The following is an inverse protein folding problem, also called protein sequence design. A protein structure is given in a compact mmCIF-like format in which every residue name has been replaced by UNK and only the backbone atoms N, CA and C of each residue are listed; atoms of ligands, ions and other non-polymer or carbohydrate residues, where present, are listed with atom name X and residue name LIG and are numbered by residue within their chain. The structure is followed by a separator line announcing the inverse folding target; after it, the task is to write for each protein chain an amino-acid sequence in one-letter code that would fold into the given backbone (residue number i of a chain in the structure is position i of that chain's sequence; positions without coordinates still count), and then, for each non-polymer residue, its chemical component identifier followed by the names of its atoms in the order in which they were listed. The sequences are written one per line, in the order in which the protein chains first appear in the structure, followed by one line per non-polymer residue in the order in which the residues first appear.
data_IF_719211997280
#
_entry.id   IF_719211997280
#
_cell.length_a   1.000
_cell.length_b   1.000
_cell.length_c   1.000
_cell.angle_alpha   90.00
_cell.angle_beta   90.00
_cell.angle_gamma   90.00
#
_symmetry.space_group_name_H-M   'P 1'
#
loop_
_entity.id
_entity.type
_entity.pdbx_description
1 polymer ?
#
# COMPACT_ATOMS: atom_id res chain seq x y z
N UNK A 1 5.10 17.46 21.73
CA UNK A 1 4.88 17.02 20.50
C UNK A 1 3.92 16.75 19.82
N UNK A 2 3.63 17.51 19.03
CA UNK A 2 2.64 16.88 18.24
C UNK A 2 3.45 15.83 16.84
N UNK A 3 3.28 14.76 16.81
CA UNK A 3 3.38 13.68 16.06
C UNK A 3 2.26 13.87 14.57
N UNK A 4 3.02 14.30 13.66
CA UNK A 4 2.52 14.19 12.97
C UNK A 4 1.63 13.16 12.31
N UNK A 5 0.15 13.21 11.87
CA UNK A 5 -0.34 12.05 11.31
C UNK A 5 0.16 11.49 10.25
N UNK A 6 0.15 9.84 10.34
CA UNK A 6 0.88 8.60 8.88
C UNK A 6 -0.53 8.21 8.73
N UNK A 7 0.20 7.60 7.79
CA UNK A 7 -1.22 6.82 7.20
C UNK A 7 -1.13 5.44 8.19
N UNK A 8 -1.05 5.03 8.85
CA UNK A 8 -1.32 3.84 10.06
C UNK A 8 -1.88 4.84 10.44
N UNK A 9 -2.09 5.74 11.26
CA UNK A 9 -2.81 6.51 12.17
C UNK A 9 -3.53 7.77 12.30
N UNK A 10 -3.76 7.56 11.24
CA UNK A 10 -4.78 8.91 10.12
C UNK A 10 -6.36 8.93 10.89
N UNK A 11 -6.70 8.32 11.98
CA UNK A 11 -8.13 8.16 11.97
C UNK A 11 -8.31 9.57 13.05
N UNK A 12 -7.57 10.02 14.14
CA UNK A 12 -8.06 11.24 15.18
C UNK A 12 -8.03 11.94 13.95
N UNK A 13 -6.86 12.45 12.83
CA UNK A 13 -7.04 13.39 12.28
C UNK A 13 -8.29 13.31 11.30
N UNK A 14 -9.01 12.79 10.94
CA UNK A 14 -10.52 12.23 10.30
C UNK A 14 -11.64 12.36 10.59
N UNK A 15 -11.46 12.68 12.73
CA UNK A 15 -12.68 12.63 13.15
C UNK A 15 -13.65 13.67 13.00
N UNK A 16 -13.36 14.82 12.78
CA UNK A 16 -14.51 15.75 12.36
C UNK A 16 -15.15 15.20 11.07
N UNK A 17 -14.84 14.28 10.45
CA UNK A 17 -16.07 14.00 9.21
C UNK A 17 -17.03 12.62 9.69
N UNK A 18 -16.73 12.31 11.12
CA UNK A 18 -18.21 11.45 11.64
C UNK A 18 -18.15 10.16 11.33
N UNK A 19 -19.26 9.37 10.64
CA UNK A 19 -19.54 8.64 10.52
C UNK A 19 -18.75 7.99 8.79
N UNK A 20 -18.23 9.13 8.24
CA UNK A 20 -17.14 8.56 7.02
C UNK A 20 -15.90 8.55 7.19
N UNK A 21 -15.52 8.91 8.43
CA UNK A 21 -13.86 8.76 9.03
C UNK A 21 -13.88 6.82 9.60
N UNK A 22 -14.97 6.89 10.37
CA UNK A 22 -15.47 5.32 10.78
C UNK A 22 -15.08 4.66 9.65
N UNK A 23 -16.30 4.79 8.96
CA UNK A 23 -16.25 4.00 7.27
C UNK A 23 -15.03 3.34 6.65
N UNK A 24 -14.37 4.69 6.70
CA UNK A 24 -12.84 4.70 6.56
C UNK A 24 -11.81 3.76 6.87
N UNK A 25 -11.89 3.75 8.20
CA UNK A 25 -11.02 3.03 9.11
C UNK A 25 -11.26 1.73 9.37
N UNK A 26 -13.01 1.22 9.30
CA UNK A 26 -13.50 -0.48 9.36
C UNK A 26 -12.86 -0.88 7.79
N UNK A 27 -13.07 -0.08 6.84
CA UNK A 27 -12.62 -0.23 5.39
C UNK A 27 -10.93 -0.70 5.55
N UNK A 28 -10.02 0.05 5.76
CA UNK A 28 -8.58 0.05 6.46
C UNK A 28 -8.45 -0.88 7.58
N UNK A 29 -8.74 -1.38 7.95
CA UNK A 29 -8.67 -2.96 8.94
C UNK A 29 -8.84 -4.00 8.48
N UNK A 30 -10.29 -3.56 7.50
CA UNK A 30 -10.77 -5.15 6.60
C UNK A 30 -9.66 -5.53 5.58
N UNK A 31 -9.20 -4.45 5.09
CA UNK A 31 -8.22 -4.48 3.79
C UNK A 31 -6.94 -5.38 4.46
N UNK A 32 -6.25 -5.27 5.76
CA UNK A 32 -5.07 -5.65 6.23
C UNK A 32 -5.69 -7.38 6.53
N UNK A 33 -7.11 -7.85 6.58
CA UNK A 33 -7.27 -8.74 7.54
C UNK A 33 -8.40 -9.87 6.47
N UNK A 34 -8.13 -9.33 5.12
CA UNK A 34 -9.04 -10.18 4.12
C UNK A 34 -8.03 -11.46 3.93
N UNK A 35 -8.41 -12.29 2.84
CA UNK A 35 -7.92 -13.78 2.71
C UNK A 35 -7.28 -13.46 1.45
N UNK A 36 -7.40 -12.85 0.49
CA UNK A 36 -6.92 -12.92 -1.02
C UNK A 36 -6.06 -12.48 -1.32
N UNK A 37 -5.26 -11.45 -0.40
CA UNK A 37 -4.05 -10.43 -0.69
C UNK A 37 -3.24 -10.88 0.38
N UNK A 38 -2.26 -11.99 0.92
CA UNK A 38 -1.51 -11.14 1.96
C UNK A 38 -1.13 -9.87 2.64
N UNK A 39 -0.83 -10.02 3.84
CA UNK A 39 -0.45 -8.43 4.32
C UNK A 39 0.75 -8.04 4.17
N UNK A 40 1.46 -8.81 3.67
CA UNK A 40 3.30 -8.92 3.97
C UNK A 40 3.03 -8.20 2.35
N UNK A 41 2.26 -8.54 1.28
CA UNK A 41 2.38 -7.70 -0.25
C UNK A 41 1.80 -6.49 -0.37
N UNK A 42 1.06 -6.00 1.18
CA UNK A 42 -0.04 -4.93 0.67
C UNK A 42 0.84 -4.01 1.57
N UNK A 43 2.03 -4.75 2.10
CA UNK A 43 3.01 -3.93 2.91
C UNK A 43 4.17 -3.48 2.11
N UNK A 44 4.32 -3.87 0.89
CA UNK A 44 5.28 -3.90 0.00
C UNK A 44 5.05 -3.04 -1.00
N UNK A 45 3.80 -3.22 -1.50
CA UNK A 45 2.99 -2.13 -2.16
C UNK A 45 2.45 -0.63 -1.00
N UNK A 46 2.25 -0.73 0.03
CA UNK A 46 2.27 0.60 0.81
C UNK A 46 3.58 1.27 0.63
N UNK A 47 4.71 0.45 1.29
CA UNK A 47 5.99 1.35 1.10
C UNK A 47 6.88 1.41 -0.08
N UNK A 48 6.01 1.08 -1.39
CA UNK A 48 6.53 1.42 -2.57
C UNK A 48 5.78 2.68 -3.19
N UNK A 49 4.51 2.58 -2.69
CA UNK A 49 4.31 3.89 -2.83
C UNK A 49 4.36 4.97 -2.14
N UNK A 50 4.60 4.78 -0.73
CA UNK A 50 5.45 6.15 -0.23
C UNK A 50 6.76 6.26 -0.23
N UNK A 51 7.58 5.45 -0.76
CA UNK A 51 8.67 5.54 -1.74
C UNK A 51 8.26 6.17 -2.84
N UNK A 52 7.47 6.49 -3.71
CA UNK A 52 7.36 7.09 -5.21
C UNK A 52 6.53 8.12 -5.10
N UNK A 53 6.21 8.70 -3.54
CA UNK A 53 5.55 9.82 -3.22
C UNK A 53 6.31 10.96 -2.73
N UNK A 54 7.97 10.24 -2.19
CA UNK A 54 9.01 10.96 -1.68
C UNK A 54 8.47 11.39 -0.38
N UNK A 55 7.85 10.02 0.41
CA UNK A 55 7.57 10.24 2.08
C UNK A 55 8.69 9.58 3.17
N UNK A 56 9.42 10.23 3.55
CA UNK A 56 10.78 9.34 4.22
C UNK A 56 9.94 8.52 5.63
N UNK A 57 9.23 9.61 6.59
CA UNK A 57 8.22 9.14 7.19
C UNK A 57 7.60 7.81 7.28
N UNK A 58 6.54 8.09 6.02
CA UNK A 58 6.20 6.79 5.94
C UNK A 58 6.94 5.44 5.68
N UNK A 59 8.03 5.71 4.65
CA UNK A 59 9.08 4.03 4.58
C UNK A 59 9.72 3.80 5.75
N UNK A 60 9.70 5.06 6.87
CA UNK A 60 10.46 4.09 8.11
C UNK A 60 9.40 3.27 9.02
N UNK A 61 7.92 3.61 8.51
CA UNK A 61 6.47 2.65 9.23
C UNK A 61 6.61 1.14 8.83
N UNK A 62 6.57 0.18 9.73
CA UNK A 62 5.93 -0.54 9.64
C UNK A 62 4.64 -1.20 10.01
N UNK A 63 3.73 -1.65 8.85
CA UNK A 63 2.25 -2.09 9.38
C UNK A 63 2.45 -3.76 10.47
N UNK A 64 1.80 -3.39 11.49
CA UNK A 64 1.53 -4.96 12.12
C UNK A 64 1.50 -5.62 12.15
N UNK A 65 0.42 -5.78 11.08
CA UNK A 65 -0.37 -7.07 10.25
C UNK A 65 1.13 -8.05 9.86
N UNK A 66 2.28 -6.95 8.74
CA UNK A 66 3.08 -7.60 7.92
C UNK A 66 4.15 -7.60 8.57
N UNK A 67 5.06 -8.94 8.30
CA UNK A 67 6.18 -9.15 8.99
C UNK A 67 6.77 -9.01 7.35
N UNK A 68 8.26 -8.18 7.23
CA UNK A 68 9.05 -8.28 6.68
C UNK A 68 10.45 -8.03 6.70
N UNK A 69 11.78 -8.67 6.07
CA UNK A 69 12.86 -8.99 6.07
C UNK A 69 13.42 -7.20 5.89
N UNK A 70 13.81 -6.60 7.36
CA UNK A 70 14.57 -5.35 7.01
C UNK A 70 15.73 -5.01 5.06
N UNK A 71 16.22 -6.24 5.01
CA UNK A 71 16.76 -6.14 4.00
C UNK A 71 16.21 -5.86 2.79
N UNK A 72 15.03 -7.27 2.96
CA UNK A 72 14.02 -6.97 1.56
C UNK A 72 13.28 -5.96 1.57
N UNK A 73 12.81 -5.26 2.55
CA UNK A 73 12.39 -3.19 2.45
C UNK A 73 13.65 -2.41 1.80
N UNK A 74 14.73 -2.66 1.70
CA UNK A 74 16.16 -2.08 1.95
C UNK A 74 15.86 -2.12 0.24
N UNK A 75 16.26 -2.75 -0.45
CA UNK A 75 15.88 -3.50 -1.91
C UNK A 75 14.36 -2.72 -2.69
N UNK A 76 13.48 -2.72 -1.54
CA UNK A 76 12.51 -2.15 -2.11
C UNK A 76 12.63 -0.65 -2.76
N UNK A 77 13.01 -0.27 -1.38
CA UNK A 77 13.07 1.31 -1.54
C UNK A 77 14.26 1.98 -2.30
N UNK A 78 15.21 1.22 -2.35
CA UNK A 78 16.81 1.46 -3.39
C UNK A 78 15.73 0.91 -4.77
N UNK A 79 14.99 0.40 -5.12
CA UNK A 79 14.47 0.01 -6.17
C UNK A 79 15.04 -1.09 -7.04
N UNK A 80 16.10 -1.68 -6.45
CA UNK A 80 16.40 -3.20 -6.67
C UNK A 80 15.31 -4.35 -6.63
N UNK A 81 13.88 -4.43 -6.34
CA UNK A 81 13.65 -5.22 -6.30
C UNK A 81 13.45 -6.09 -7.82
N UNK A 82 13.13 -5.60 -8.69
CA UNK A 82 12.87 -5.93 -9.98
C UNK A 82 13.85 -7.04 -10.50
N UNK A 83 15.29 -7.40 -9.77
CA UNK A 83 15.81 -8.39 -10.15
C UNK A 83 16.55 -9.08 -8.72
N UNK A 84 16.17 -8.21 -7.71
CA UNK A 84 16.20 -9.02 -6.15
C UNK A 84 16.22 -10.61 -5.61
N UNK A 85 16.74 -11.56 -5.58
CA UNK A 85 16.16 -12.78 -5.23
C UNK A 85 15.59 -12.81 -4.46
N UNK A 86 15.23 -12.21 -3.36
CA UNK A 86 14.15 -12.30 -2.28
C UNK A 86 13.24 -12.03 -2.20
N UNK A 87 12.59 -11.44 -3.67
CA UNK A 87 11.14 -11.20 -4.50
C UNK A 87 10.31 -12.27 -5.41
N UNK A 88 9.29 -12.55 -4.87
CA UNK A 88 9.11 -14.20 -5.58
C UNK A 88 8.09 -13.37 -6.51
N UNK A 89 7.29 -14.69 -7.62
CA UNK A 89 6.90 -13.56 -9.02
C UNK A 89 5.58 -13.04 -8.79
N UNK A 90 4.99 -13.89 -7.25
CA UNK A 90 3.53 -13.26 -6.85
C UNK A 90 3.38 -11.65 -6.44
N UNK A 91 4.77 -11.35 -5.84
CA UNK A 91 5.05 -10.08 -4.95
C UNK A 91 5.18 -8.85 -6.15
N UNK A 92 6.37 -9.30 -7.05
CA UNK A 92 6.59 -8.61 -8.45
C UNK A 92 5.38 -7.97 -8.98
N UNK A 93 5.02 -9.00 -9.30
CA UNK A 93 3.30 -8.76 -9.99
C UNK A 93 2.45 -7.87 -9.27
N UNK A 94 2.50 -8.00 -8.19
CA UNK A 94 1.94 -6.77 -7.18
C UNK A 94 2.47 -5.33 -7.41
N UNK A 95 3.82 -5.20 -7.24
CA UNK A 95 4.58 -4.13 -6.91
C UNK A 95 4.62 -3.41 -8.64
N UNK A 96 4.72 -3.95 -9.57
CA UNK A 96 4.92 -3.82 -11.42
C UNK A 96 3.10 -3.00 -11.23
N UNK A 97 2.04 -3.93 -10.91
CA UNK A 97 0.93 -3.23 -10.25
C UNK A 97 0.62 -1.77 -10.02
N UNK A 98 1.42 -2.15 -8.63
CA UNK A 98 0.76 -0.41 -7.70
C UNK A 98 1.88 0.36 -7.92
N UNK A 99 2.89 0.22 -9.18
CA UNK A 99 3.59 1.72 -10.30
C UNK A 99 2.71 1.87 -10.77
N UNK A 100 2.33 0.95 -11.76
CA UNK A 100 1.29 1.72 -12.91
C UNK A 100 0.23 2.09 -12.45
N UNK A 101 0.06 2.02 -10.87
CA UNK A 101 -1.60 2.06 -10.57
C UNK A 101 -1.14 3.58 -9.87
N UNK A 102 -0.20 3.66 -9.76
CA UNK A 102 0.46 5.37 -9.14
C UNK A 102 0.71 6.04 -9.99
N UNK A 103 1.31 6.08 -11.41
CA UNK A 103 1.74 6.21 -12.35
C UNK A 103 0.06 6.80 -13.34
N UNK A 104 -0.62 6.13 -13.54
CA UNK A 104 -1.82 6.45 -14.16
C UNK A 104 -2.60 4.84 -13.98
N UNK A 105 -3.52 4.85 -13.24
CA UNK A 105 -4.31 4.06 -13.05
C UNK A 105 -5.10 3.24 -14.41
N UNK A 106 -5.49 3.90 -14.86
CA UNK A 106 -6.11 3.85 -16.74
C UNK A 106 -5.00 2.98 -17.63
N UNK A 107 -3.81 3.14 -17.12
CA UNK A 107 -3.08 2.68 -18.01
C UNK A 107 -2.83 0.98 -17.59
N UNK A 108 -3.48 0.84 -16.57
CA UNK A 108 -3.37 -0.57 -16.64
C UNK A 108 -4.15 -1.60 -17.25
N UNK A 109 -3.24 -2.16 -18.21
CA UNK A 109 -3.60 -3.21 -18.91
C UNK A 109 -4.17 -4.62 -18.52
N UNK A 110 -4.94 -4.82 -19.64
CA UNK A 110 -5.51 -6.72 -19.17
C UNK A 110 -4.24 -7.33 -18.72
N UNK A 111 -3.22 -7.29 -19.51
CA UNK A 111 -1.95 -8.52 -19.38
C UNK A 111 -1.91 -8.29 -18.12
N UNK A 112 -1.56 -6.75 -17.38
CA UNK A 112 -0.91 -6.55 -16.26
C UNK A 112 -2.08 -6.99 -15.06
N UNK A 113 -3.37 -7.02 -15.57
CA UNK A 113 -4.36 -7.47 -14.63
C UNK A 113 -4.17 -9.04 -14.35
N UNK A 114 -4.01 -9.35 -15.68
CA UNK A 114 -3.54 -11.20 -15.80
C UNK A 114 -2.68 -11.68 -14.90
N UNK A 115 -1.87 -11.06 -15.15
CA UNK A 115 -0.47 -11.49 -14.11
C UNK A 115 -0.96 -11.33 -12.63
N UNK A 116 -1.29 -10.23 -12.25
CA UNK A 116 -1.73 -10.52 -10.36
C UNK A 116 -2.73 -11.48 -10.40
N UNK A 117 -4.16 -11.72 -11.24
CA UNK A 117 -5.04 -12.39 -11.32
C UNK A 117 -4.58 -13.95 -11.27
N UNK A 118 -3.59 -14.63 -12.11
CA UNK A 118 -2.42 -15.48 -11.89
C UNK A 118 -2.24 -16.27 -10.24
N UNK A 119 -1.77 -15.03 -9.53
CA UNK A 119 -1.12 -15.45 -8.41
C UNK A 119 -2.74 -15.48 -7.14
N UNK A 120 -3.02 -14.11 -7.47
CA UNK A 120 -4.37 -14.32 -6.34
C UNK A 120 -5.69 -14.31 -6.69
N UNK A 121 -6.19 -14.77 -7.95
CA UNK A 121 -7.23 -14.56 -8.45
C UNK A 121 -7.62 -13.51 -8.67
N UNK A 122 -8.95 -13.90 -9.03
CA UNK A 122 -9.50 -12.23 -9.38
C UNK A 122 -10.21 -11.90 -8.11
N UNK A 123 -10.65 -12.49 -7.09
CA UNK A 123 -10.55 -11.60 -5.61
C UNK A 123 -9.64 -10.98 -5.25
N UNK A 124 -8.48 -11.62 -5.85
CA UNK A 124 -7.10 -10.91 -5.13
C UNK A 124 -6.67 -9.83 -6.06
N UNK A 125 -7.23 -9.65 -7.22
CA UNK A 125 -6.97 -8.40 -8.26
C UNK A 125 -8.00 -7.46 -7.27
N UNK A 126 -8.96 -7.34 -7.07
CA UNK A 126 -9.91 -6.73 -6.54
C UNK A 126 -9.53 -6.19 -5.27
N UNK A 127 -9.17 -6.92 -4.45
CA UNK A 127 -8.74 -6.69 -3.16
C UNK A 127 -7.29 -5.66 -3.34
N UNK A 128 -6.36 -5.85 -3.96
CA UNK A 128 -5.26 -5.15 -3.88
C UNK A 128 -5.78 -4.08 -4.47
N UNK A 129 -6.25 -3.70 -5.75
CA UNK A 129 -6.86 -2.55 -6.39
C UNK A 129 -7.86 -1.54 -5.20
N UNK A 130 -8.63 -1.91 -4.73
CA UNK A 130 -8.79 -1.52 -3.56
C UNK A 130 -8.42 -0.72 -2.22
N UNK A 131 -7.01 -2.12 -2.10
CA UNK A 131 -6.44 -1.66 -1.29
C UNK A 131 -5.41 -0.77 -1.63
N UNK A 132 -4.94 -0.40 -3.01
CA UNK A 132 -4.12 0.88 -3.37
C UNK A 132 -5.00 1.79 -3.03
N UNK A 133 -6.04 2.00 -3.69
CA UNK A 133 -6.91 3.24 -3.53
C UNK A 133 -6.82 3.64 -2.51
N UNK A 134 -7.05 2.85 -1.10
CA UNK A 134 -7.03 3.38 0.18
C UNK A 134 -5.43 3.54 0.66
N UNK A 135 -4.68 2.75 0.46
CA UNK A 135 -3.26 3.42 0.85
C UNK A 135 -3.21 4.61 0.41
N UNK A 136 -3.02 4.57 -0.85
CA UNK A 136 -2.63 5.86 -2.10
C UNK A 136 -3.29 7.35 -1.32
N UNK A 137 -4.72 6.69 -0.94
CA UNK A 137 -5.66 8.32 -0.22
C UNK A 137 -4.93 8.90 1.06
N UNK A 138 -4.58 7.53 2.16
CA UNK A 138 -4.17 7.60 3.05
C UNK A 138 -2.89 8.50 3.47
N UNK A 139 -1.61 7.48 2.41
CA UNK A 139 -0.87 8.58 2.17
C UNK A 139 -0.90 9.90 2.19
N UNK A 140 -1.17 10.30 1.10
CA UNK A 140 -2.00 12.28 0.69
C UNK A 140 -1.97 12.38 1.67
N UNK A 141 -3.62 11.91 2.50
CA UNK A 141 -4.05 12.32 3.25
C UNK A 141 -2.99 12.68 4.66
N UNK A 142 -2.03 11.56 5.07
CA UNK A 142 -1.01 12.46 6.38
C UNK A 142 -0.11 13.02 5.54
N UNK A 143 0.25 13.21 4.64
CA UNK A 143 0.61 14.51 3.89
C UNK A 143 0.29 15.93 4.23
N UNK A 144 -1.04 15.66 3.89
CA UNK A 144 -1.73 17.34 4.30
C UNK A 144 -2.27 17.82 5.65
N UNK A 145 -2.49 16.45 5.97
CA UNK A 145 -2.41 16.82 7.84
C UNK A 145 -1.04 17.12 8.17
N UNK A 146 -0.17 16.88 7.83
CA UNK A 146 1.03 16.95 7.95
C UNK A 146 1.80 18.37 7.96
N UNK A 147 1.28 19.10 7.27
CA UNK A 147 1.29 20.47 7.16
C UNK A 147 0.10 21.32 7.58
N UNK A 148 -0.89 21.00 8.48
CA UNK A 148 -2.09 21.64 9.01
C UNK A 148 -1.34 22.07 10.13
#
# INVERSE_FOLDING_TARGET
MHTSPTSLDLAPALAPAGATADALEDLWQALWAQPHVPAPVLELCRLRLAGLHGLAEETALRHPAARLPEGKIAALLDGSFPRHPDFSPAERAALDFAEIYFQDAKAISDELAAEVSRYFGEPGLVALLTALGHIDGRLRLARFFSHL
#
